data_IF_815966387652
#
_entry.id   IF_815966387652
#
_cell.length_a   1.000
_cell.length_b   1.000
_cell.length_c   1.000
_cell.angle_alpha   90.00
_cell.angle_beta   90.00
_cell.angle_gamma   90.00
#
_symmetry.space_group_name_H-M   'P 1'
#
loop_
_entity.id
_entity.type
_entity.pdbx_description
1 polymer ?
#
# COMPACT_ATOMS: atom_id res chain seq x y z
N UNK A 1 8.86 29.93 2.90
CA UNK A 1 8.46 29.37 3.63
C UNK A 1 8.99 27.68 2.46
N UNK A 2 10.23 26.99 2.87
CA UNK A 2 10.31 25.39 2.34
C UNK A 2 8.92 24.58 2.26
N UNK A 3 8.09 24.28 1.09
CA UNK A 3 7.22 23.62 0.89
C UNK A 3 7.65 22.39 1.67
N UNK A 4 7.94 21.95 2.65
CA UNK A 4 8.31 20.18 3.45
C UNK A 4 7.85 19.33 2.93
N UNK A 5 8.46 18.69 1.67
CA UNK A 5 8.14 17.74 0.64
C UNK A 5 7.94 16.89 1.05
N UNK A 6 6.56 16.45 2.14
CA UNK A 6 6.44 15.04 2.81
C UNK A 6 6.84 14.32 2.13
N UNK A 7 7.88 12.86 2.66
CA UNK A 7 8.15 11.95 1.69
C UNK A 7 7.29 11.03 1.64
N UNK A 8 6.83 10.74 0.23
CA UNK A 8 5.54 10.39 -0.23
C UNK A 8 5.86 8.40 -0.29
N UNK A 9 5.15 7.90 -0.28
CA UNK A 9 5.31 6.42 -0.68
C UNK A 9 3.97 5.29 -1.08
N UNK A 10 3.72 4.61 -1.97
CA UNK A 10 2.80 2.98 -1.81
C UNK A 10 2.94 2.07 -1.55
N UNK A 11 1.51 2.34 -1.02
CA UNK A 11 1.13 0.75 -0.01
C UNK A 11 0.18 0.10 -1.21
N UNK A 12 0.71 -1.19 -1.32
CA UNK A 12 -0.06 -2.10 -2.00
C UNK A 12 -0.71 -3.45 -1.21
N UNK A 13 -1.98 -3.62 -0.90
CA UNK A 13 -2.53 -4.37 -0.72
C UNK A 13 -3.16 -5.84 -1.18
N UNK A 14 -3.30 -7.01 -0.80
CA UNK A 14 -3.74 -8.11 -1.10
C UNK A 14 -4.24 -9.10 -0.06
N UNK A 15 -5.78 -8.39 -0.10
CA UNK A 15 -6.78 -9.24 1.08
C UNK A 15 -7.62 -10.09 0.36
N UNK A 16 -7.74 -11.48 1.10
CA UNK A 16 -9.09 -12.05 1.08
C UNK A 16 -9.97 -11.29 2.05
N UNK A 17 -10.00 -11.82 3.10
CA UNK A 17 -10.77 -11.17 4.19
C UNK A 17 -10.97 -9.86 5.02
N UNK A 18 -9.93 -8.97 4.09
CA UNK A 18 -9.76 -7.44 4.34
C UNK A 18 -8.93 -7.27 5.96
N UNK A 19 -8.03 -8.26 6.06
CA UNK A 19 -6.88 -8.11 7.12
C UNK A 19 -5.51 -7.77 7.16
N UNK A 20 -5.14 -7.64 5.56
CA UNK A 20 -4.18 -6.97 5.06
C UNK A 20 -4.29 -5.65 4.75
N UNK A 21 -5.93 -5.67 4.14
CA UNK A 21 -6.13 -4.35 4.20
C UNK A 21 -6.25 -3.30 5.26
N UNK A 22 -6.54 -3.81 6.72
CA UNK A 22 -6.59 -3.01 7.83
C UNK A 22 -5.62 -2.76 8.34
N UNK A 23 -4.67 -3.21 7.92
CA UNK A 23 -3.23 -3.86 8.12
C UNK A 23 -2.76 -1.86 7.65
N UNK A 24 -2.57 -2.04 6.00
CA UNK A 24 -2.45 -1.27 5.28
C UNK A 24 -3.18 0.33 5.40
N UNK A 25 -3.88 0.02 5.81
CA UNK A 25 -5.09 1.27 6.28
C UNK A 25 -4.82 2.46 7.58
N UNK A 26 -3.81 1.40 8.48
CA UNK A 26 -3.34 1.71 9.51
C UNK A 26 -1.91 2.14 9.52
N UNK A 27 -1.31 1.88 8.83
CA UNK A 27 0.21 1.91 8.10
C UNK A 27 0.12 3.77 7.51
N UNK A 28 -0.85 3.75 6.43
CA UNK A 28 -1.10 4.82 6.01
C UNK A 28 -1.57 5.76 6.95
N UNK A 29 -2.51 5.78 7.79
CA UNK A 29 -2.73 6.54 8.98
C UNK A 29 -1.65 6.78 9.83
N UNK A 30 -0.57 5.80 10.20
CA UNK A 30 0.85 6.44 10.61
C UNK A 30 1.53 7.33 9.94
N UNK A 31 1.68 7.08 8.52
CA UNK A 31 2.30 7.92 7.77
C UNK A 31 2.24 8.98 7.84
N UNK A 32 0.71 9.10 8.30
CA UNK A 32 0.32 10.83 7.61
C UNK A 32 0.74 12.15 9.62
N UNK A 33 0.62 10.74 10.55
CA UNK A 33 1.57 11.28 12.20
C UNK A 33 2.57 11.64 11.97
N UNK A 34 3.60 11.16 11.03
CA UNK A 34 5.08 10.98 10.92
C UNK A 34 5.64 12.29 9.91
N UNK A 35 4.59 12.59 9.30
CA UNK A 35 5.18 13.63 8.39
C UNK A 35 5.07 12.71 6.59
N UNK A 36 4.39 11.59 6.43
CA UNK A 36 5.04 11.32 5.32
C UNK A 36 3.45 11.12 4.77
N UNK A 37 3.59 11.06 3.34
CA UNK A 37 2.10 10.48 2.49
C UNK A 37 2.25 9.25 1.91
N UNK A 38 0.98 8.62 2.53
CA UNK A 38 1.01 7.04 2.00
C UNK A 38 -0.10 7.60 0.64
N UNK A 39 0.06 6.48 -0.27
CA UNK A 39 -1.41 6.28 -1.21
C UNK A 39 -1.32 4.93 -1.24
N UNK A 40 -2.47 4.43 -0.83
CA UNK A 40 -3.00 3.16 -0.52
C UNK A 40 -3.91 2.38 -1.38
N UNK A 41 -3.52 1.11 -2.53
CA UNK A 41 -4.39 0.23 -3.34
C UNK A 41 -4.45 -0.58 -3.03
N UNK A 42 -5.26 -1.50 -4.10
CA UNK A 42 -5.54 -2.67 -3.93
C UNK A 42 -5.07 -3.05 -4.91
N UNK A 43 -3.83 -4.30 -4.96
CA UNK A 43 -3.19 -4.79 -5.70
C UNK A 43 -3.87 -5.50 -7.22
N UNK A 44 -5.06 -6.05 -7.36
CA UNK A 44 -6.27 -6.07 -8.38
C UNK A 44 -6.20 -5.10 -8.97
N UNK A 45 -6.35 -4.05 -8.35
CA UNK A 45 -6.66 -2.19 -9.26
C UNK A 45 -5.43 -1.79 -9.66
N UNK A 46 -4.93 -2.53 -10.81
CA UNK A 46 -3.64 -2.26 -11.99
C UNK A 46 -3.81 -0.89 -11.92
N UNK A 47 -5.11 -1.00 -12.70
CA UNK A 47 -4.82 0.62 -13.40
C UNK A 47 -4.84 1.88 -12.36
N UNK A 48 -4.63 2.17 -11.05
CA UNK A 48 -4.94 3.07 -9.92
C UNK A 48 -3.57 3.14 -9.98
N UNK A 49 -2.08 2.37 -9.96
CA UNK A 49 -1.17 2.61 -10.01
C UNK A 49 0.14 2.03 -11.34
N UNK A 50 1.27 2.66 -10.89
CA UNK A 50 2.10 2.31 -12.25
C UNK A 50 3.16 1.90 -11.67
N UNK A 51 3.85 1.03 -11.41
CA UNK A 51 5.46 0.30 -10.66
C UNK A 51 6.10 0.74 -11.47
N UNK A 52 6.24 0.64 -12.82
CA UNK A 52 6.96 1.24 -14.00
C UNK A 52 7.45 1.88 -14.21
N UNK A 53 6.57 3.05 -13.49
CA UNK A 53 7.21 4.47 -13.57
C UNK A 53 7.21 4.83 -11.90
N UNK A 54 7.08 4.19 -11.04
CA UNK A 54 7.09 4.73 -9.71
C UNK A 54 8.50 4.43 -9.12
N UNK A 55 9.74 5.54 -9.11
CA UNK A 55 10.66 5.78 -8.64
C UNK A 55 10.69 5.71 -6.75
N UNK A 56 9.19 5.86 -5.96
CA UNK A 56 9.31 5.92 -4.93
C UNK A 56 9.29 4.95 -3.84
N UNK A 57 9.57 4.36 -2.78
CA UNK A 57 8.92 3.83 -2.17
C UNK A 57 7.85 2.99 -2.38
N UNK A 58 7.79 1.72 -2.61
CA UNK A 58 6.34 0.64 -2.37
C UNK A 58 6.68 -0.15 -1.16
N UNK A 59 5.57 -0.67 -0.84
CA UNK A 59 5.30 -1.32 0.66
C UNK A 59 3.82 -2.23 0.32
N UNK A 60 4.63 -3.83 0.19
CA UNK A 60 3.43 -4.21 -0.38
C UNK A 60 2.97 -5.19 0.69
N UNK A 61 1.57 -5.34 0.91
CA UNK A 61 0.73 -5.94 2.54
C UNK A 61 -0.22 -7.15 1.51
N UNK A 62 0.58 -8.23 1.89
CA UNK A 62 0.05 -9.40 0.93
C UNK A 62 -0.46 -10.29 2.41
N UNK A 63 -2.06 -11.32 2.34
CA UNK A 63 -2.21 -12.35 2.98
C UNK A 63 -2.16 -13.62 2.27
N UNK A 64 -1.30 -14.10 2.52
CA UNK A 64 -1.41 -15.66 1.87
C UNK A 64 -2.67 -16.57 2.60
N UNK A 65 -3.38 -17.55 1.25
CA UNK A 65 -4.11 -18.31 1.90
C UNK A 65 -4.30 -19.29 1.49
N UNK A 66 -4.90 -20.37 2.38
CA UNK A 66 -4.68 -21.92 2.11
C UNK A 66 -3.16 -22.60 2.48
N UNK A 67 -2.63 -23.19 1.45
CA UNK A 67 -1.20 -23.63 1.51
C UNK A 67 -0.02 -22.69 1.49
N UNK A 68 -0.43 -21.89 0.96
CA UNK A 68 1.13 -20.60 0.57
C UNK A 68 0.44 -19.69 -0.60
N UNK A 69 -0.92 -19.65 -1.45
CA UNK A 69 -1.36 -19.36 -2.27
C UNK A 69 -1.41 -17.80 -1.91
N UNK A 70 -0.97 -16.13 -3.49
CA UNK A 70 -1.28 -15.64 -2.85
C UNK A 70 -3.61 -15.33 -2.85
N UNK A 71 -3.69 -14.35 -2.23
CA UNK A 71 -5.17 -13.76 -1.95
C UNK A 71 -5.85 -13.75 -3.58
N UNK A 72 -7.08 -13.98 -3.97
CA UNK A 72 -7.41 -13.49 -5.65
C UNK A 72 -7.05 -12.49 -5.09
N UNK A 73 -7.07 -11.36 -4.62
CA UNK A 73 -6.95 -9.53 -4.43
C UNK A 73 -5.20 -9.41 -4.84
N UNK A 74 -4.33 -10.21 -5.01
CA UNK A 74 -2.90 -9.80 -5.19
C UNK A 74 -2.74 -10.04 -7.05
#
# INVERSE_FOLDING_TARGET
MPCEVAARFLILYGSQRGQAQSIAEEICQQAAEHGFTADINCLSNQHKYNLDSEIRPVVFVVSTTGDGDPPDTA
#
